data_IF_389496531166
#
_entry.id   IF_389496531166
#
_cell.length_a   1.000
_cell.length_b   1.000
_cell.length_c   1.000
_cell.angle_alpha   90.00
_cell.angle_beta   90.00
_cell.angle_gamma   90.00
#
_symmetry.space_group_name_H-M   'P 1'
#
loop_
_entity.id
_entity.type
_entity.pdbx_description
1 polymer ?
#
# COMPACT_ATOMS: atom_id res chain seq x y z
N UNK A 1 68.13 -17.61 34.59
CA UNK A 1 68.00 -16.68 34.30
C UNK A 1 66.27 -16.75 33.17
N UNK A 2 65.69 -16.21 34.05
CA UNK A 2 64.28 -16.69 33.59
C UNK A 2 63.92 -15.97 31.80
N UNK A 3 62.83 -16.51 31.09
CA UNK A 3 61.62 -15.93 30.29
C UNK A 3 60.71 -16.97 30.20
N UNK A 4 59.31 -17.23 30.75
CA UNK A 4 58.47 -17.67 30.60
C UNK A 4 57.86 -17.89 29.00
N UNK A 5 57.83 -18.53 28.71
CA UNK A 5 56.37 -17.82 27.20
C UNK A 5 55.08 -18.87 27.46
N UNK A 6 54.59 -17.95 28.08
CA UNK A 6 52.65 -18.47 28.25
C UNK A 6 52.09 -18.22 26.97
N UNK A 7 51.20 -19.75 26.35
CA UNK A 7 51.28 -19.64 25.60
C UNK A 7 49.42 -19.72 25.84
N UNK A 8 48.85 -18.32 25.74
CA UNK A 8 47.51 -18.35 26.00
C UNK A 8 46.65 -19.45 25.23
N UNK A 9 46.27 -19.88 25.67
CA UNK A 9 44.97 -20.92 24.95
C UNK A 9 43.69 -20.10 24.82
N UNK A 10 43.88 -18.90 23.72
CA UNK A 10 42.43 -18.38 23.53
C UNK A 10 41.37 -19.74 22.93
N UNK A 11 40.90 -20.09 23.91
CA UNK A 11 39.48 -20.87 23.46
C UNK A 11 38.58 -20.06 22.68
N UNK A 12 39.01 -19.99 21.00
CA UNK A 12 37.38 -19.64 20.36
C UNK A 12 36.74 -20.75 20.76
N UNK A 13 35.67 -20.31 21.75
CA UNK A 13 34.05 -20.76 21.81
C UNK A 13 33.60 -21.17 19.91
N UNK A 14 34.17 -21.70 19.53
CA UNK A 14 33.34 -22.33 18.46
C UNK A 14 31.67 -22.20 18.38
N UNK A 15 31.26 -21.26 18.22
CA UNK A 15 29.80 -21.26 18.21
C UNK A 15 29.04 -22.60 17.45
N UNK A 16 28.54 -23.28 17.71
CA UNK A 16 27.70 -24.25 16.99
C UNK A 16 27.50 -24.00 15.91
N UNK A 17 27.63 -24.64 14.64
CA UNK A 17 27.05 -24.56 13.70
C UNK A 17 25.86 -23.87 13.58
N UNK A 18 25.76 -23.07 13.05
CA UNK A 18 24.23 -22.50 12.36
C UNK A 18 23.63 -23.28 11.87
N UNK A 19 22.96 -24.51 12.25
CA UNK A 19 22.02 -25.00 11.27
C UNK A 19 20.90 -23.75 10.59
N UNK A 20 21.83 -23.50 9.18
CA UNK A 20 21.09 -22.82 8.13
C UNK A 20 20.44 -24.21 7.59
N UNK A 21 19.44 -23.92 8.21
CA UNK A 21 18.19 -25.14 6.93
C UNK A 21 17.90 -24.73 6.28
N UNK A 22 18.77 -25.15 5.25
CA UNK A 22 19.63 -24.93 3.64
C UNK A 22 18.05 -24.78 2.75
N UNK A 23 17.48 -23.39 3.03
CA UNK A 23 16.27 -23.04 2.25
C UNK A 23 16.96 -23.32 0.11
N UNK A 24 16.64 -24.34 -0.12
CA UNK A 24 16.56 -24.87 -1.71
C UNK A 24 15.18 -24.51 -2.24
N UNK A 25 15.48 -22.82 -2.50
CA UNK A 25 14.21 -22.83 -3.66
C UNK A 25 13.77 -23.27 -4.54
N UNK A 26 12.64 -23.30 -5.16
CA UNK A 26 11.83 -24.58 -6.49
C UNK A 26 11.96 -23.77 -7.42
N UNK A 27 12.92 -23.71 -8.77
CA UNK A 27 12.67 -23.19 -9.46
C UNK A 27 11.64 -22.93 -10.57
N UNK A 28 11.19 -22.02 -10.67
CA UNK A 28 10.01 -21.72 -11.71
C UNK A 28 10.38 -21.13 -12.89
N UNK A 29 9.70 -21.76 -13.41
CA UNK A 29 9.25 -21.39 -15.17
C UNK A 29 8.97 -19.65 -15.42
N UNK A 30 9.15 -19.06 -16.44
CA UNK A 30 8.37 -18.07 -16.19
C UNK A 30 7.07 -18.35 -17.12
N UNK A 31 6.88 -19.11 -17.17
CA UNK A 31 4.80 -19.97 -17.84
C UNK A 31 4.64 -19.99 -16.20
N UNK A 32 5.18 -20.33 -15.40
CA UNK A 32 4.29 -20.67 -14.45
C UNK A 32 4.23 -19.14 -13.35
N UNK A 33 5.06 -18.40 -13.44
CA UNK A 33 5.30 -16.89 -12.81
C UNK A 33 3.82 -16.29 -13.40
N UNK A 34 3.87 -16.14 -14.72
CA UNK A 34 2.52 -16.10 -15.40
C UNK A 34 1.59 -16.63 -14.86
N UNK A 35 1.11 -17.83 -15.01
CA UNK A 35 -0.17 -18.26 -14.39
C UNK A 35 -0.30 -18.25 -13.25
N UNK A 36 0.47 -17.99 -12.38
CA UNK A 36 0.36 -17.93 -11.44
C UNK A 36 -0.14 -16.27 -10.70
N UNK A 37 0.48 -15.95 -11.20
CA UNK A 37 0.10 -13.90 -11.26
C UNK A 37 -1.04 -13.57 -11.78
N UNK A 38 -1.35 -14.05 -13.04
CA UNK A 38 -3.10 -14.38 -13.94
C UNK A 38 -3.99 -14.88 -12.68
N UNK A 39 -4.08 -15.97 -12.59
CA UNK A 39 -4.47 -16.45 -10.97
C UNK A 39 -4.95 -15.49 -10.29
N UNK A 40 -3.64 -15.43 -9.99
CA UNK A 40 -3.91 -14.45 -8.66
C UNK A 40 -4.61 -13.42 -8.91
N UNK A 41 -4.47 -12.15 -9.72
CA UNK A 41 -5.28 -11.44 -10.43
C UNK A 41 -6.74 -11.70 -10.72
N UNK A 42 -7.16 -12.50 -11.13
CA UNK A 42 -8.70 -13.19 -10.84
C UNK A 42 -9.10 -13.16 -9.91
N UNK A 43 -8.50 -13.84 -8.97
CA UNK A 43 -9.17 -14.59 -7.37
C UNK A 43 -8.81 -13.58 -6.19
N UNK A 44 -7.97 -12.33 -6.61
CA UNK A 44 -7.07 -11.33 -5.46
C UNK A 44 -8.47 -10.58 -4.82
N UNK A 45 -9.42 -10.90 -4.16
CA UNK A 45 -10.40 -10.16 -4.14
C UNK A 45 -10.00 -9.95 -2.00
N UNK A 46 -10.50 -8.82 -1.49
CA UNK A 46 -10.45 -8.46 -0.26
C UNK A 46 -9.28 -7.79 0.03
N UNK A 47 -8.64 -6.71 -1.18
CA UNK A 47 -7.78 -6.18 -1.11
C UNK A 47 -6.38 -6.27 -0.15
N UNK A 48 -5.60 -5.05 -0.15
CA UNK A 48 -4.01 -5.38 -0.12
C UNK A 48 -3.68 -6.42 1.12
N UNK A 49 -4.20 -6.86 1.96
CA UNK A 49 -4.09 -7.38 3.10
C UNK A 49 -4.15 -8.93 2.59
N UNK A 50 -5.46 -9.14 1.89
CA UNK A 50 -5.67 -10.42 1.27
C UNK A 50 -4.52 -11.23 0.33
N UNK A 51 -4.53 -9.85 -0.53
CA UNK A 51 -3.58 -10.32 -1.41
C UNK A 51 -2.25 -11.06 -1.11
N UNK A 52 -1.48 -10.15 -0.02
CA UNK A 52 -0.20 -10.29 0.62
C UNK A 52 -0.34 -11.94 1.62
N UNK A 53 -1.66 -12.02 2.17
CA UNK A 53 -1.51 -13.46 2.78
C UNK A 53 -1.78 -14.57 1.73
N UNK A 54 -2.20 -14.19 0.24
CA UNK A 54 -2.47 -15.59 -0.57
C UNK A 54 -0.84 -15.58 -0.85
N UNK A 55 -0.23 -14.15 -1.44
CA UNK A 55 0.99 -14.62 -2.18
C UNK A 55 2.05 -15.18 -0.74
N UNK A 56 1.91 -15.33 0.18
CA UNK A 56 2.45 -15.72 1.68
C UNK A 56 2.71 -16.51 1.72
N UNK A 57 1.45 -17.21 1.75
CA UNK A 57 0.54 -19.00 1.41
C UNK A 57 1.43 -19.65 0.66
N UNK A 58 1.02 -19.26 -0.61
CA UNK A 58 1.37 -19.83 -2.03
C UNK A 58 2.69 -19.78 -2.06
N UNK A 59 3.72 -18.44 -2.00
CA UNK A 59 5.06 -18.58 -3.08
C UNK A 59 5.60 -18.75 -1.80
N UNK A 60 5.79 -19.07 -0.18
CA UNK A 60 6.61 -19.24 0.73
C UNK A 60 6.06 -20.32 1.05
N UNK A 61 4.77 -21.29 1.50
CA UNK A 61 4.21 -21.99 2.12
C UNK A 61 4.53 -23.45 1.09
N UNK A 62 3.49 -23.27 0.44
CA UNK A 62 2.68 -24.39 -0.94
C UNK A 62 4.39 -24.14 -2.42
N UNK A 63 4.42 -23.07 -2.52
CA UNK A 63 5.67 -23.32 -3.73
C UNK A 63 6.87 -23.60 -3.08
N UNK A 64 7.09 -22.74 -2.08
CA UNK A 64 8.58 -23.07 -1.85
C UNK A 64 9.34 -22.10 -2.90
N UNK A 65 8.59 -21.26 -3.28
CA UNK A 65 9.86 -20.06 -4.57
C UNK A 65 10.45 -18.76 -3.66
N UNK A 66 10.26 -18.75 -2.62
CA UNK A 66 10.59 -17.46 -1.73
C UNK A 66 10.82 -18.26 -0.09
N UNK A 67 12.10 -18.28 0.59
CA UNK A 67 12.32 -18.53 2.11
C UNK A 67 11.18 -16.84 2.82
N UNK A 68 10.71 -17.37 4.27
CA UNK A 68 9.93 -16.44 4.94
C UNK A 68 10.69 -15.48 5.03
N UNK A 69 11.71 -15.20 5.16
CA UNK A 69 13.04 -14.18 5.19
C UNK A 69 12.91 -13.16 4.01
N UNK A 70 12.97 -13.80 2.90
CA UNK A 70 13.16 -12.71 1.72
C UNK A 70 11.54 -12.25 1.52
N UNK A 71 10.77 -13.10 1.80
CA UNK A 71 9.32 -13.01 1.73
C UNK A 71 9.02 -11.46 2.29
N UNK A 72 9.08 -11.64 3.81
CA UNK A 72 9.37 -10.38 4.84
C UNK A 72 10.35 -9.48 4.47
N UNK A 73 11.38 -9.54 3.65
CA UNK A 73 12.08 -8.25 3.24
C UNK A 73 12.13 -7.78 2.10
N UNK A 74 11.09 -8.02 1.11
CA UNK A 74 10.30 -7.90 0.14
C UNK A 74 9.23 -7.18 0.46
N UNK A 75 8.70 -7.58 1.38
CA UNK A 75 7.15 -6.87 1.80
C UNK A 75 7.84 -5.51 3.05
N UNK A 76 9.03 -5.08 3.26
CA UNK A 76 8.74 -4.35 4.25
C UNK A 76 9.47 -3.01 2.98
N UNK A 77 10.06 -3.92 1.96
CA UNK A 77 10.72 -3.28 0.68
C UNK A 77 9.43 -2.55 0.35
N UNK A 78 8.53 -2.59 -0.35
CA UNK A 78 7.00 -2.36 -0.70
C UNK A 78 6.27 -0.81 0.02
N UNK A 79 6.86 -1.46 1.76
CA UNK A 79 6.28 -0.60 2.51
C UNK A 79 6.85 0.75 2.36
N UNK A 80 7.99 0.99 1.91
CA UNK A 80 8.66 1.92 1.96
C UNK A 80 8.67 3.32 1.02
N UNK A 81 8.09 2.59 0.33
CA UNK A 81 7.75 3.19 -1.81
C UNK A 81 6.46 3.53 -1.76
N UNK A 82 5.84 4.55 -1.80
CA UNK A 82 4.36 5.32 -1.83
C UNK A 82 3.60 4.83 -3.11
N UNK A 83 3.01 3.39 -2.96
CA UNK A 83 2.24 3.14 -3.78
C UNK A 83 1.17 2.04 -3.11
N UNK A 84 0.63 1.26 -4.93
CA UNK A 84 -0.47 0.20 -4.55
C UNK A 84 0.71 -1.33 -4.28
N UNK A 85 0.70 -1.49 -2.77
CA UNK A 85 1.55 -2.17 -2.36
C UNK A 85 1.83 -3.61 -2.63
N UNK A 86 0.32 -4.03 -3.20
CA UNK A 86 0.12 -5.69 -3.53
C UNK A 86 0.35 -5.75 -5.10
N UNK A 87 0.93 -4.76 -5.61
CA UNK A 87 1.15 -4.65 -7.11
C UNK A 87 2.71 -5.11 -7.28
N UNK A 88 3.18 -3.68 -6.61
CA UNK A 88 4.76 -3.62 -6.31
C UNK A 88 5.08 -5.24 -5.44
N UNK A 89 4.43 -5.57 -4.58
CA UNK A 89 4.98 -6.97 -4.32
C UNK A 89 4.88 -7.91 -4.85
N UNK A 90 4.15 -8.00 -6.48
CA UNK A 90 4.00 -8.47 -7.28
C UNK A 90 4.66 -9.11 -8.10
N UNK A 91 5.14 -7.20 -8.17
CA UNK A 91 5.91 -6.96 -9.39
C UNK A 91 7.70 -7.74 -8.88
N UNK A 92 8.07 -7.46 -7.70
CA UNK A 92 8.78 -7.89 -7.07
C UNK A 92 9.41 -8.79 -6.64
N UNK A 93 8.36 -10.12 -6.43
CA UNK A 93 8.07 -11.65 -6.22
C UNK A 93 8.76 -11.63 -7.70
N UNK A 94 8.04 -11.50 -8.84
CA UNK A 94 8.22 -11.35 -10.11
C UNK A 94 10.02 -11.54 -10.15
N UNK A 95 10.49 -9.97 -10.02
CA UNK A 95 11.76 -10.38 -10.25
C UNK A 95 12.92 -10.80 -9.44
N UNK A 96 12.64 -11.01 -8.77
CA UNK A 96 13.34 -11.94 -7.35
C UNK A 96 13.24 -13.48 -8.40
N UNK A 97 12.39 -13.70 -8.60
CA UNK A 97 12.09 -15.29 -9.61
C UNK A 97 12.57 -15.22 -10.67
N UNK A 98 12.85 -14.30 -11.85
CA UNK A 98 13.39 -14.42 -12.66
C UNK A 98 13.82 -13.00 -13.29
N UNK A 99 14.28 -12.30 -12.62
CA UNK A 99 14.83 -10.81 -13.33
C UNK A 99 13.89 -10.02 -13.96
N UNK A 100 14.27 -9.04 -14.77
CA UNK A 100 13.89 -8.04 -15.18
C UNK A 100 12.57 -9.01 -16.32
N UNK A 101 12.24 -10.01 -16.93
CA UNK A 101 11.33 -10.67 -17.73
C UNK A 101 10.38 -11.25 -16.85
N UNK A 102 11.02 -11.96 -15.41
CA UNK A 102 9.78 -11.85 -14.31
C UNK A 102 8.73 -10.44 -13.79
N UNK A 103 9.57 -9.61 -13.54
CA UNK A 103 9.26 -8.57 -13.42
C UNK A 103 7.94 -7.77 -14.13
N UNK A 104 8.08 -7.76 -15.70
CA UNK A 104 6.87 -7.60 -16.71
C UNK A 104 6.18 -8.25 -16.73
N UNK A 105 6.22 -9.61 -17.02
CA UNK A 105 5.81 -10.79 -16.85
C UNK A 105 4.45 -10.77 -15.06
N UNK A 106 4.74 -10.76 -14.46
CA UNK A 106 4.20 -10.75 -13.15
C UNK A 106 3.31 -9.58 -12.82
N UNK A 107 4.15 -8.70 -13.07
CA UNK A 107 2.92 -7.36 -13.17
C UNK A 107 1.97 -7.33 -14.15
N UNK A 108 2.41 -7.35 -15.31
CA UNK A 108 1.26 -7.59 -16.64
C UNK A 108 0.24 -8.47 -16.48
N UNK A 109 0.48 -9.82 -16.00
CA UNK A 109 -0.13 -10.95 -15.43
C UNK A 109 -1.45 -10.67 -14.73
N UNK A 110 -0.96 -9.95 -13.39
CA UNK A 110 -1.67 -9.47 -12.38
C UNK A 110 -2.64 -8.11 -12.41
N UNK A 111 -2.42 -7.59 -13.21
CA UNK A 111 -3.29 -6.34 -13.82
C UNK A 111 -4.11 -6.99 -15.11
N UNK A 112 -3.54 -7.55 -16.27
CA UNK A 112 -4.48 -7.66 -17.08
C UNK A 112 -6.21 -8.44 -16.32
N UNK A 113 -6.30 -9.36 -15.65
CA UNK A 113 -7.52 -9.55 -15.70
C UNK A 113 -8.44 -8.64 -15.53
N UNK A 114 -7.95 -7.40 -14.40
CA UNK A 114 -8.85 -6.68 -14.02
C UNK A 114 -9.01 -5.29 -15.40
N UNK A 115 -8.19 -5.26 -15.74
CA UNK A 115 -7.98 -4.53 -16.93
C UNK A 115 -8.88 -5.08 -18.02
N UNK A 116 -9.29 -6.24 -18.39
CA UNK A 116 -9.98 -6.99 -19.30
C UNK A 116 -11.58 -7.62 -18.99
N UNK A 117 -11.75 -7.48 -17.21
CA UNK A 117 -13.09 -7.42 -17.14
C UNK A 117 -13.64 -5.90 -17.42
N UNK A 118 -12.97 -4.69 -16.66
CA UNK A 118 -13.95 -3.35 -16.91
C UNK A 118 -13.68 -3.18 -18.53
N UNK A 119 -12.70 -3.35 -19.47
CA UNK A 119 -12.98 -3.38 -20.54
C UNK A 119 -14.08 -3.67 -21.35
N UNK A 120 -13.89 -5.11 -21.15
CA UNK A 120 -15.36 -5.88 -21.69
C UNK A 120 -16.84 -5.04 -21.27
N UNK A 121 -16.83 -4.88 -19.92
CA UNK A 121 -17.91 -4.01 -19.44
C UNK A 121 -18.33 -2.91 -20.18
N UNK A 122 -17.06 -2.31 -20.39
CA UNK A 122 -16.69 -0.73 -21.18
C UNK A 122 -17.47 -1.02 -22.60
N UNK A 123 -16.90 -2.00 -23.19
CA UNK A 123 -17.32 -2.10 -24.58
C UNK A 123 -18.80 -3.20 -24.95
N UNK A 124 -19.41 -3.55 -23.25
CA UNK A 124 -20.85 -4.39 -23.54
C UNK A 124 -21.97 -2.93 -23.22
N UNK A 125 -21.12 -2.05 -22.38
CA UNK A 125 -22.27 -0.61 -22.11
C UNK A 125 -22.14 0.23 -23.36
N UNK A 126 -20.94 0.41 -24.44
CA UNK A 126 -20.80 1.10 -25.83
C UNK A 126 -22.10 0.36 -26.22
N UNK A 127 -21.79 -0.95 -26.85
CA UNK A 127 -22.72 -1.60 -27.36
C UNK A 127 -24.69 -1.76 -27.04
N UNK A 128 -24.41 -1.89 -26.05
CA UNK A 128 -26.15 -1.84 -24.97
C UNK A 128 -26.51 -0.97 -24.48
N UNK A 129 -25.66 0.19 -24.21
CA UNK A 129 -26.34 1.13 -22.93
C UNK A 129 -27.74 1.99 -23.59
N UNK A 130 -28.07 1.72 -24.46
CA UNK A 130 -28.92 2.54 -24.99
C UNK A 130 -30.48 1.77 -24.69
N UNK A 131 -30.32 0.56 -24.28
CA UNK A 131 -31.62 -0.39 -24.73
C UNK A 131 -32.16 0.07 -22.96
N UNK A 132 -33.35 0.18 -22.84
CA UNK A 132 -34.12 0.54 -21.28
C UNK A 132 -34.30 -0.55 -20.50
N UNK A 133 -33.75 -1.99 -21.02
CA UNK A 133 -33.59 -2.84 -20.14
C UNK A 133 -32.16 -2.33 -19.81
N UNK A 134 -31.18 -1.80 -19.64
CA UNK A 134 -30.06 -1.15 -19.24
C UNK A 134 -29.92 -0.16 -18.43
N UNK A 135 -31.09 0.43 -18.57
CA UNK A 135 -31.38 1.71 -17.45
C UNK A 135 -31.94 0.93 -16.20
N UNK A 136 -33.09 0.06 -16.28
CA UNK A 136 -33.55 -0.61 -15.41
C UNK A 136 -32.69 -1.18 -14.38
N UNK A 137 -31.57 -1.90 -15.05
CA UNK A 137 -30.35 -2.72 -14.16
C UNK A 137 -29.75 -1.31 -13.12
N UNK A 138 -29.25 -0.19 -14.35
CA UNK A 138 -28.64 0.50 -13.38
C UNK A 138 -28.93 1.05 -11.95
N UNK A 139 -30.51 1.19 -12.25
CA UNK A 139 -31.39 1.52 -11.19
C UNK A 139 -31.30 1.05 -9.95
N UNK A 140 -31.30 -0.61 -10.34
CA UNK A 140 -30.69 -1.82 -9.13
C UNK A 140 -29.33 -1.76 -9.01
N UNK A 141 -28.25 -1.57 -9.69
CA UNK A 141 -26.94 -1.81 -9.01
C UNK A 141 -26.57 0.01 -8.03
N UNK A 142 -27.44 0.73 -8.19
CA UNK A 142 -27.07 2.26 -7.71
C UNK A 142 -27.01 1.84 -6.23
N UNK A 143 -27.72 1.19 -5.76
CA UNK A 143 -27.99 1.03 -4.13
C UNK A 143 -26.71 -0.07 -3.35
N UNK A 144 -26.69 -1.10 -4.83
CA UNK A 144 -26.00 -2.27 -4.99
C UNK A 144 -24.70 -1.35 -4.23
N UNK A 145 -24.46 -0.68 -5.28
CA UNK A 145 -22.98 0.12 -5.35
C UNK A 145 -22.80 1.37 -3.96
N UNK A 146 -23.75 1.94 -2.90
CA UNK A 146 -23.82 2.27 -1.94
C UNK A 146 -23.67 1.29 -0.86
N UNK A 147 -24.00 0.45 -1.31
CA UNK A 147 -23.65 -0.52 -0.03
C UNK A 147 -22.67 -0.78 0.48
N UNK A 148 -21.71 -1.14 -0.97
CA UNK A 148 -20.44 -1.64 -0.76
C UNK A 148 -19.09 -0.53 -0.95
N UNK A 149 -19.58 0.72 -0.93
CA UNK A 149 -18.95 1.91 -0.70
C UNK A 149 -19.24 1.90 1.15
N UNK A 150 -19.88 1.60 1.23
CA UNK A 150 -20.34 1.71 2.90
C UNK A 150 -19.95 0.85 3.51
N UNK A 151 -20.11 -0.13 3.37
CA UNK A 151 -19.51 -1.05 3.82
C UNK A 151 -17.45 -1.33 3.47
N UNK A 152 -17.02 -0.42 2.66
CA UNK A 152 -15.62 -0.43 2.52
C UNK A 152 -15.12 0.89 2.98
N UNK A 153 -15.95 1.67 3.67
CA UNK A 153 -15.78 2.79 4.57
C UNK A 153 -16.02 2.17 5.78
N UNK A 154 -16.81 1.51 6.30
CA UNK A 154 -17.07 1.19 7.85
C UNK A 154 -15.92 0.34 7.95
N UNK A 155 -15.45 -0.46 7.22
CA UNK A 155 -14.25 -1.39 7.22
C UNK A 155 -12.88 -0.59 7.54
N UNK A 156 -12.51 0.52 6.94
CA UNK A 156 -11.73 1.24 7.18
C UNK A 156 -11.58 2.25 8.13
N UNK A 157 -12.86 2.86 8.48
CA UNK A 157 -13.28 3.34 9.62
C UNK A 157 -13.14 2.56 10.70
N UNK A 158 -13.55 1.31 11.03
CA UNK A 158 -13.02 0.49 12.16
C UNK A 158 -11.36 0.48 11.93
N UNK A 159 -10.19 0.82 11.36
CA UNK A 159 -9.30 0.50 11.24
C UNK A 159 -8.80 1.61 11.88
N UNK A 160 -9.18 2.85 11.55
CA UNK A 160 -9.04 4.25 11.39
C UNK A 160 -9.17 4.72 12.91
N UNK A 161 -10.45 4.83 12.90
CA UNK A 161 -11.11 5.11 14.47
C UNK A 161 -10.76 4.66 15.92
N UNK A 162 -9.39 4.36 16.47
CA UNK A 162 -9.10 3.19 17.49
C UNK A 162 -9.34 4.14 18.53
N UNK A 163 -9.45 5.33 18.74
CA UNK A 163 -9.63 6.44 19.90
C UNK A 163 -11.01 7.61 19.73
N UNK A 164 -11.64 7.92 21.38
CA UNK A 164 -12.41 8.50 20.99
C UNK A 164 -12.47 9.73 20.39
N UNK A 165 -11.65 10.27 20.85
CA UNK A 165 -10.63 11.46 20.03
C UNK A 165 -11.14 11.29 18.42
N UNK A 166 -10.31 10.48 17.70
CA UNK A 166 -10.51 10.38 16.35
C UNK A 166 -11.53 10.38 15.75
N UNK A 167 -12.56 9.63 16.28
CA UNK A 167 -14.10 9.15 16.05
C UNK A 167 -14.75 10.60 16.22
N UNK A 168 -14.49 11.12 17.36
CA UNK A 168 -14.67 12.92 17.43
C UNK A 168 -14.57 13.23 15.95
N UNK A 169 -13.43 13.59 15.90
CA UNK A 169 -12.56 14.20 14.34
C UNK A 169 -13.07 13.50 13.20
N UNK A 170 -13.87 12.07 13.07
CA UNK A 170 -14.24 11.68 11.96
C UNK A 170 -15.84 12.26 11.63
N UNK A 171 -16.35 12.07 12.44
CA UNK A 171 -18.02 12.40 12.81
C UNK A 171 -18.10 13.98 12.53
N UNK A 172 -17.43 14.82 13.44
CA UNK A 172 -17.02 16.30 12.94
C UNK A 172 -17.00 16.55 11.32
N UNK A 173 -15.45 15.88 10.69
CA UNK A 173 -15.42 15.76 9.39
C UNK A 173 -16.44 15.63 8.37
N UNK A 174 -17.14 14.73 8.68
CA UNK A 174 -18.18 14.08 8.20
C UNK A 174 -19.51 14.90 7.73
N UNK A 175 -19.89 15.66 9.31
CA UNK A 175 -21.10 16.85 8.94
C UNK A 175 -20.89 17.79 8.68
N UNK A 176 -19.16 17.96 8.40
CA UNK A 176 -18.61 19.28 7.67
C UNK A 176 -19.00 19.31 6.85
N UNK A 177 -18.61 17.43 6.10
CA UNK A 177 -18.56 17.45 4.73
C UNK A 177 -19.98 17.77 4.24
N UNK A 178 -21.01 17.33 4.96
CA UNK A 178 -22.57 16.98 4.42
C UNK A 178 -23.38 18.27 4.76
N UNK A 179 -23.13 19.00 5.51
CA UNK A 179 -23.71 20.19 5.47
C UNK A 179 -22.71 21.60 4.82
N UNK A 180 -21.72 21.74 4.69
CA UNK A 180 -20.91 22.93 4.05
C UNK A 180 -20.37 22.54 2.96
N UNK A 181 -20.26 23.45 2.01
CA UNK A 181 -19.82 23.32 0.67
C UNK A 181 -18.47 24.01 0.48
N UNK A 182 -17.37 22.94 1.27
CA UNK A 182 -15.69 23.22 1.25
C UNK A 182 -15.50 21.77 0.56
N UNK A 183 -14.52 22.50 -0.31
CA UNK A 183 -13.39 21.15 -1.22
C UNK A 183 -13.07 20.47 0.47
N UNK A 184 -13.03 19.07 0.17
CA UNK A 184 -12.32 18.10 0.92
C UNK A 184 -11.35 18.13 1.26
N UNK A 185 -10.41 18.99 0.42
CA UNK A 185 -9.05 18.98 0.40
C UNK A 185 -9.02 19.87 2.02
N UNK A 186 -9.59 20.58 2.62
CA UNK A 186 -9.61 21.79 3.43
C UNK A 186 -9.80 21.10 4.52
N UNK A 187 -10.85 20.01 4.38
CA UNK A 187 -11.05 19.53 5.45
C UNK A 187 -10.44 18.40 5.84
N UNK A 188 -9.52 17.88 5.18
CA UNK A 188 -8.66 16.98 5.11
C UNK A 188 -7.57 17.62 6.30
N UNK A 189 -6.96 18.65 5.47
CA UNK A 189 -6.38 19.74 5.84
C UNK A 189 -6.35 20.19 7.45
N UNK A 190 -7.31 20.60 7.78
CA UNK A 190 -7.85 21.16 8.64
C UNK A 190 -7.84 19.92 9.95
N UNK A 191 -8.64 19.13 9.36
CA UNK A 191 -8.66 17.69 10.18
C UNK A 191 -6.99 17.12 10.54
N UNK A 192 -6.43 16.92 10.04
CA UNK A 192 -4.48 16.32 9.78
C UNK A 192 -4.33 17.50 11.05
N UNK A 193 -4.02 18.90 10.52
CA UNK A 193 -3.95 19.88 11.76
C UNK A 193 -4.44 19.57 13.38
N UNK A 194 -5.58 19.62 13.18
CA UNK A 194 -6.31 19.34 14.48
C UNK A 194 -5.64 17.83 15.04
N UNK A 195 -5.50 16.78 13.94
CA UNK A 195 -5.15 15.46 14.96
C UNK A 195 -3.60 15.53 15.51
N UNK A 196 -2.82 16.38 14.67
CA UNK A 196 -1.13 16.19 14.97
C UNK A 196 -1.52 17.64 16.06
N UNK A 197 -2.28 18.55 16.52
CA UNK A 197 -2.30 19.76 17.72
C UNK A 197 -2.69 18.23 18.81
N UNK A 198 -3.81 17.61 18.79
CA UNK A 198 -4.43 16.70 19.65
C UNK A 198 -2.87 15.79 20.13
N UNK A 199 -2.61 15.20 19.14
CA UNK A 199 -1.05 14.06 19.32
C UNK A 199 0.05 15.30 19.92
N UNK A 200 0.25 16.12 19.98
CA UNK A 200 1.61 16.83 20.36
C UNK A 200 1.41 17.01 22.15
N UNK A 201 -0.16 17.51 22.18
CA UNK A 201 -0.56 18.29 23.22
C UNK A 201 -0.96 16.60 24.39
N UNK A 202 -1.38 15.90 23.72
CA UNK A 202 -1.21 14.39 24.83
C UNK A 202 0.02 13.87 24.81
N UNK A 203 1.33 13.72 24.09
CA UNK A 203 2.53 13.82 23.88
C UNK A 203 3.55 14.43 25.58
N UNK A 204 3.05 15.98 25.69
CA UNK A 204 3.29 16.67 26.37
C UNK A 204 3.19 16.61 27.89
N UNK A 205 1.69 16.03 28.35
CA UNK A 205 0.28 15.73 29.10
C UNK A 205 1.39 14.41 29.50
N UNK A 206 2.03 13.58 29.47
CA UNK A 206 1.98 12.35 29.74
C UNK A 206 4.00 11.79 29.78
N UNK A 207 4.41 13.15 29.43
CA UNK A 207 6.05 12.30 29.78
C UNK A 207 6.53 12.70 30.74
N UNK A 208 7.33 11.52 31.70
CA UNK A 208 7.93 11.78 32.80
C UNK A 208 8.76 12.54 32.59
N UNK A 209 8.90 13.83 33.46
CA UNK A 209 10.06 14.99 33.23
C UNK A 209 11.11 14.48 33.22
N UNK A 210 11.74 12.87 33.30
CA UNK A 210 13.11 12.64 32.64
C UNK A 210 13.58 12.17 31.24
N UNK A 211 12.25 12.39 30.84
CA UNK A 211 12.76 11.81 29.29
C UNK A 211 12.19 13.42 28.29
N UNK A 212 12.53 14.27 28.75
CA UNK A 212 12.79 15.33 28.38
C UNK A 212 14.38 16.12 28.05
N UNK A 213 15.07 15.23 28.92
CA UNK A 213 16.21 15.10 28.71
C UNK A 213 17.12 14.58 27.93
N UNK A 214 16.59 13.52 27.43
CA UNK A 214 17.19 12.66 26.76
C UNK A 214 16.88 12.60 24.92
N UNK A 215 16.08 13.17 24.57
CA UNK A 215 16.01 13.89 23.14
C UNK A 215 17.29 14.44 22.58
N UNK A 216 18.43 13.68 21.54
CA UNK A 216 19.12 15.07 20.65
C UNK A 216 17.85 15.18 19.63
N UNK A 217 17.80 16.69 19.62
CA UNK A 217 16.98 16.84 18.45
C UNK A 217 16.00 17.65 19.10
N UNK A 218 15.97 18.38 19.40
CA UNK A 218 15.04 19.49 19.53
C UNK A 218 15.62 20.58 19.30
N UNK A 219 16.10 21.16 18.56
CA UNK A 219 16.08 22.52 17.10
C UNK A 219 16.39 22.42 16.07
N UNK A 220 15.79 21.25 15.17
CA UNK A 220 16.84 20.65 14.06
C UNK A 220 15.48 20.44 12.80
N UNK A 221 14.89 20.85 12.72
CA UNK A 221 13.59 20.56 11.25
C UNK A 221 12.88 22.15 11.05
N UNK A 222 12.92 23.23 11.68
CA UNK A 222 12.66 24.13 11.25
C UNK A 222 13.18 24.53 10.14
N UNK A 223 14.08 24.08 9.28
CA UNK A 223 14.46 24.85 8.35
C UNK A 223 14.51 24.09 6.38
N UNK A 224 14.13 23.09 6.58
CA UNK A 224 14.40 21.81 5.63
C UNK A 224 12.77 21.35 4.68
N UNK A 225 11.57 22.07 5.62
CA UNK A 225 10.70 22.16 4.72
C UNK A 225 9.65 22.91 4.22
N UNK A 226 10.82 23.93 4.05
CA UNK A 226 10.32 25.20 3.13
C UNK A 226 10.80 24.88 1.33
N UNK A 227 11.20 24.04 1.31
CA UNK A 227 11.68 23.81 -0.54
C UNK A 227 11.00 22.96 -0.71
N UNK A 228 9.45 22.85 -0.93
CA UNK A 228 8.65 22.50 -2.25
C UNK A 228 7.87 23.40 -2.50
N UNK A 229 8.26 24.55 -2.39
CA UNK A 229 7.21 25.59 -3.27
C UNK A 229 6.93 25.30 -4.49
N UNK A 230 5.38 25.85 -5.24
CA UNK A 230 4.37 25.48 -5.99
C UNK A 230 5.65 25.61 -6.65
N UNK A 231 5.73 24.87 -7.94
CA UNK A 231 5.46 24.93 -9.17
C UNK A 231 4.21 24.75 -9.91
N UNK A 232 3.95 25.64 -10.37
CA UNK A 232 1.83 25.49 -10.65
C UNK A 232 1.69 24.40 -12.23
N UNK A 233 1.82 22.94 -11.31
CA UNK A 233 1.21 22.35 -12.52
C UNK A 233 -0.23 22.77 -12.63
N UNK A 234 -0.49 24.09 -13.86
CA UNK A 234 -1.54 23.92 -14.28
C UNK A 234 -2.24 22.76 -14.43
N UNK A 235 -3.40 21.96 -14.06
CA UNK A 235 -3.84 20.56 -14.24
C UNK A 235 -3.29 20.20 -15.92
N UNK A 236 -3.11 19.10 -16.06
CA UNK A 236 -3.32 18.74 -17.76
C UNK A 236 -3.20 19.01 -18.66
N UNK A 237 -5.29 19.26 -18.30
CA UNK A 237 -5.90 19.68 -19.11
C UNK A 237 -5.81 21.38 -19.71
N UNK A 238 -4.72 21.72 -18.87
CA UNK A 238 -4.88 23.47 -19.11
C UNK A 238 -3.20 23.85 -19.76
N UNK A 239 -2.61 22.30 -20.38
CA UNK A 239 -1.19 22.33 -21.30
C UNK A 239 -2.05 22.24 -22.36
N UNK A 240 -2.33 22.98 -23.79
CA UNK A 240 -3.25 23.44 -24.82
C UNK A 240 -3.06 22.47 -26.09
N UNK A 241 -3.17 20.91 -25.46
CA UNK A 241 -3.19 19.92 -26.82
C UNK A 241 -4.25 19.36 -26.70
N UNK A 242 -5.74 19.56 -25.55
CA UNK A 242 -6.96 19.76 -25.57
C UNK A 242 -7.94 20.46 -25.65
N UNK A 243 -8.15 20.89 -27.01
CA UNK A 243 -8.83 22.14 -27.58
C UNK A 243 -10.16 21.41 -27.10
N UNK A 244 -11.12 22.52 -26.79
CA UNK A 244 -12.10 22.21 -26.13
C UNK A 244 -13.48 22.23 -27.44
N UNK A 245 -12.58 21.34 -28.38
CA UNK A 245 -13.80 21.12 -29.70
C UNK A 245 -14.47 19.70 -29.39
N UNK A 246 -13.98 18.91 -28.09
CA UNK A 246 -14.96 17.55 -28.20
C UNK A 246 -15.93 17.85 -26.79
N UNK A 247 -16.01 19.06 -26.55
CA UNK A 247 -17.05 19.56 -25.07
C UNK A 247 -18.73 20.10 -25.88
N UNK A 248 -18.97 19.65 -26.90
CA UNK A 248 -20.58 20.19 -27.31
C UNK A 248 -21.03 19.09 -28.21
N UNK A 249 -22.13 18.81 -28.00
CA UNK A 249 -22.89 17.92 -28.60
C UNK A 249 -23.02 18.17 -30.10
#
# INVERSE_FOLDING_TARGET
MSTLSSSGTSSEASLPPQDTDTFTPVEASLGEVARYFTRLGFIAFGGPAAHIAMMQRDLVEQKRWLSQQQFLDTLAATQLVPGPNSTELAIHMGYIKKGIPGLIVAGLCFILPAFMLVTLIALMYVAFGALPQVDALFYGIQPVIVAVVVQAAYKLGLTACRTLAMIVLAVVGALVTLFVPIDTVWVILGGGLIGVLLMFGARLRNAPAALLLLLPGGAGLTAAALAQSETTVAPLWQIGLFSSRWAQP
#
